data_IF_433171397725
#
_entry.id   IF_433171397725
#
_cell.length_a   1.000
_cell.length_b   1.000
_cell.length_c   1.000
_cell.angle_alpha   90.00
_cell.angle_beta   90.00
_cell.angle_gamma   90.00
#
_symmetry.space_group_name_H-M   'P 1'
#
loop_
_entity.id
_entity.type
_entity.pdbx_description
1 polymer ?
#
# COMPACT_ATOMS: atom_id res chain seq x y z
N UNK A 1 -0.82 20.57 3.06
CA UNK A 1 -0.12 20.81 2.73
C UNK A 1 0.80 19.20 2.71
N UNK A 2 1.36 18.85 1.28
CA UNK A 2 1.02 17.13 1.24
C UNK A 2 2.52 17.14 1.03
N UNK A 3 3.80 17.25 2.07
CA UNK A 3 5.24 17.09 1.71
C UNK A 3 5.52 16.33 0.68
N UNK A 4 6.51 16.22 -0.25
CA UNK A 4 6.68 15.85 -1.58
C UNK A 4 7.42 14.17 -0.80
N UNK A 5 8.01 14.97 0.55
CA UNK A 5 8.79 13.25 1.19
C UNK A 5 7.89 12.32 1.48
N UNK A 6 6.46 12.74 2.02
CA UNK A 6 5.05 11.91 2.14
C UNK A 6 4.42 11.49 0.88
N UNK A 7 4.66 12.03 -0.06
CA UNK A 7 4.12 11.44 -1.18
C UNK A 7 4.85 10.33 -1.82
N UNK A 8 6.72 10.45 -1.84
CA UNK A 8 7.07 9.42 -1.85
C UNK A 8 7.17 8.28 -0.79
N UNK A 9 7.25 8.29 0.49
CA UNK A 9 7.12 7.19 1.17
C UNK A 9 5.36 6.93 1.10
N UNK A 10 4.39 7.08 0.44
CA UNK A 10 3.27 6.55 0.37
C UNK A 10 3.77 5.40 -0.91
N UNK A 11 4.21 6.15 -1.92
CA UNK A 11 4.60 6.00 -3.36
C UNK A 11 5.13 4.29 -2.73
N UNK A 12 6.11 4.79 -2.57
CA UNK A 12 7.41 3.19 -2.18
C UNK A 12 6.38 2.38 -1.08
N UNK A 13 5.94 2.53 0.12
CA UNK A 13 4.95 1.71 0.35
C UNK A 13 4.06 0.63 -0.32
N UNK A 14 3.15 1.53 -1.22
CA UNK A 14 2.28 0.82 -2.31
C UNK A 14 2.86 -0.15 -2.98
N UNK A 15 4.14 0.42 -3.79
CA UNK A 15 4.70 -0.77 -4.59
C UNK A 15 5.26 -1.95 -3.66
N UNK A 16 5.93 -1.70 -2.71
CA UNK A 16 6.50 -2.50 -1.94
C UNK A 16 5.15 -3.93 -1.27
N UNK A 17 3.89 -3.16 -1.35
CA UNK A 17 3.13 -4.07 -0.87
C UNK A 17 2.14 -4.75 -1.73
N UNK A 18 2.06 -3.97 -2.86
CA UNK A 18 1.62 -4.95 -4.40
C UNK A 18 2.80 -5.87 -4.83
N UNK A 19 4.27 -5.53 -4.74
CA UNK A 19 4.84 -6.38 -4.69
C UNK A 19 5.09 -7.66 -3.92
N UNK A 20 4.53 -7.60 -2.94
CA UNK A 20 4.42 -8.79 -1.69
C UNK A 20 3.47 -9.15 -2.16
N UNK A 21 2.31 -8.91 -2.47
CA UNK A 21 0.96 -9.56 -3.05
C UNK A 21 1.20 -9.92 -4.15
N UNK A 22 2.21 -10.26 -5.22
CA UNK A 22 2.57 -10.99 -6.10
C UNK A 22 3.68 -11.66 -5.73
N UNK A 23 4.30 -11.59 -5.23
CA UNK A 23 5.93 -12.53 -4.78
C UNK A 23 5.31 -13.91 -3.61
N UNK A 24 4.31 -13.11 -2.51
CA UNK A 24 4.08 -14.15 -1.55
C UNK A 24 3.10 -15.74 -1.99
N UNK A 25 3.41 -16.61 -1.66
CA UNK A 25 2.89 -17.68 -2.17
C UNK A 25 1.84 -18.33 -1.14
N UNK A 26 2.36 -17.94 0.00
CA UNK A 26 1.25 -17.90 1.45
C UNK A 26 0.08 -17.71 1.16
N UNK A 27 -1.34 -18.03 1.39
CA UNK A 27 -2.43 -17.43 1.37
C UNK A 27 -2.86 -16.40 2.36
N UNK A 28 -1.80 -16.72 3.69
CA UNK A 28 -2.40 -15.64 4.93
C UNK A 28 -1.26 -14.77 4.70
N UNK A 29 -0.49 -14.49 4.13
CA UNK A 29 0.46 -13.24 3.99
C UNK A 29 0.24 -12.71 3.08
N UNK A 30 -0.46 -13.21 2.03
CA UNK A 30 -1.33 -12.47 0.95
C UNK A 30 -2.57 -11.27 1.51
N UNK A 31 -3.57 -12.39 2.44
CA UNK A 31 -4.41 -11.76 3.04
C UNK A 31 -3.89 -10.50 3.80
N UNK A 32 -3.05 -10.71 4.79
CA UNK A 32 -2.51 -9.50 5.70
C UNK A 32 -1.80 -8.63 4.76
N UNK A 33 -1.61 -8.38 3.20
CA UNK A 33 -0.88 -7.57 2.98
C UNK A 33 -2.16 -6.65 1.89
N UNK A 34 -3.32 -7.55 1.69
CA UNK A 34 -4.25 -6.88 1.19
C UNK A 34 -5.13 -5.98 2.25
N UNK A 35 -5.22 -6.48 3.26
CA UNK A 35 -5.22 -5.17 4.21
C UNK A 35 -4.77 -4.13 4.71
N UNK A 36 -3.49 -4.29 3.96
CA UNK A 36 -3.05 -3.02 4.43
C UNK A 36 -3.30 -1.85 3.48
N UNK A 37 -3.35 -2.58 1.59
CA UNK A 37 -3.89 -1.88 0.81
C UNK A 37 -5.06 -1.18 1.41
N UNK A 38 -6.04 -1.90 1.97
CA UNK A 38 -7.38 -0.99 1.93
C UNK A 38 -7.59 0.12 2.52
N UNK A 39 -6.74 0.71 3.43
CA UNK A 39 -6.62 2.15 4.11
C UNK A 39 -5.60 2.80 3.46
N UNK A 40 -4.79 2.49 2.23
CA UNK A 40 -3.92 3.01 1.79
C UNK A 40 -4.30 3.58 0.28
N UNK A 41 -5.53 2.51 0.11
CA UNK A 41 -6.69 3.13 -1.09
C UNK A 41 -7.52 4.09 -0.69
N UNK A 42 -8.67 3.65 0.46
CA UNK A 42 -9.32 5.01 0.66
C UNK A 42 -8.76 6.40 1.20
N UNK A 43 -7.13 6.01 1.60
CA UNK A 43 -6.58 7.76 1.40
C UNK A 43 -6.27 7.97 0.32
N UNK A 44 -5.52 7.53 -0.68
CA UNK A 44 -5.63 8.12 -1.57
C UNK A 44 -7.36 8.52 -2.46
N UNK A 45 -8.16 7.72 -2.13
CA UNK A 45 -9.50 8.66 -2.28
C UNK A 45 -10.07 9.45 -1.51
N UNK A 46 -9.70 9.78 -0.31
CA UNK A 46 -9.75 10.75 0.80
C UNK A 46 -9.06 11.73 0.49
N UNK A 47 -7.39 11.65 -0.56
CA UNK A 47 -6.85 12.91 -0.36
C UNK A 47 -6.91 13.28 -2.40
N UNK A 48 -7.93 12.31 -2.68
CA UNK A 48 -8.14 13.04 -4.05
C UNK A 48 -10.00 14.14 -3.85
#
# INVERSE_FOLDING_TARGET
>A
MMTIVYQLILVAAVVLIVRSLFQEKELKMQINAAWVLIPLILRALMLA
#
